data_IF_905809999970
#
_entry.id   IF_905809999970
#
_cell.length_a   1.000
_cell.length_b   1.000
_cell.length_c   1.000
_cell.angle_alpha   90.00
_cell.angle_beta   90.00
_cell.angle_gamma   90.00
#
_symmetry.space_group_name_H-M   'P 1'
#
loop_
_entity.id
_entity.type
_entity.pdbx_description
1 polymer ?
#
# COMPACT_ATOMS: atom_id res chain seq x y z
N UNK A 1 -0.08 9.77 23.59
CA UNK A 1 -0.83 10.96 23.45
C UNK A 1 -1.20 10.53 22.41
N UNK A 2 -2.17 10.63 22.66
CA UNK A 2 -3.35 10.27 21.22
C UNK A 2 -2.80 11.38 19.86
N UNK A 3 -2.77 11.03 18.51
CA UNK A 3 -2.49 11.01 17.83
C UNK A 3 -3.82 12.05 17.31
N UNK A 4 -3.67 13.39 17.22
CA UNK A 4 -5.16 14.47 16.56
C UNK A 4 -5.31 13.50 15.52
N UNK A 5 -6.98 13.20 14.94
CA UNK A 5 -7.53 12.23 14.16
C UNK A 5 -7.00 12.72 12.43
N UNK A 6 -6.32 12.46 11.64
CA UNK A 6 -6.27 13.11 10.36
C UNK A 6 -7.72 13.22 8.93
N UNK A 7 -7.58 13.75 8.20
CA UNK A 7 -8.65 13.48 7.25
C UNK A 7 -8.99 12.53 6.44
N UNK A 8 -7.96 11.17 6.75
CA UNK A 8 -8.17 10.40 6.08
C UNK A 8 -9.50 9.22 7.17
N UNK A 9 -8.67 9.10 9.14
CA UNK A 9 -9.20 8.94 9.68
C UNK A 9 -10.56 9.40 9.42
N UNK A 10 -10.98 10.63 9.36
CA UNK A 10 -12.59 11.16 9.51
C UNK A 10 -13.12 10.72 7.73
N UNK A 11 -12.13 10.78 6.79
CA UNK A 11 -13.04 9.62 5.64
C UNK A 11 -13.05 8.47 5.71
N UNK A 12 -12.26 7.96 6.79
CA UNK A 12 -12.72 6.42 6.57
C UNK A 12 -13.81 5.75 8.15
N UNK A 13 -14.10 6.94 9.16
CA UNK A 13 -14.90 7.07 9.82
C UNK A 13 -16.46 7.34 9.54
N UNK A 14 -16.47 8.05 8.45
CA UNK A 14 -17.73 9.09 7.75
C UNK A 14 -17.78 9.00 6.10
N UNK A 15 -17.06 8.14 5.79
CA UNK A 15 -17.26 8.35 4.11
C UNK A 15 -17.63 9.35 3.40
N UNK A 16 -18.79 8.99 2.36
CA UNK A 16 -19.35 10.30 1.83
C UNK A 16 -19.62 11.68 2.44
N UNK A 17 -20.32 11.63 3.89
CA UNK A 17 -20.34 12.58 4.22
C UNK A 17 -18.75 13.43 4.99
N UNK A 18 -17.60 12.77 5.06
CA UNK A 18 -16.58 13.78 5.71
C UNK A 18 -16.33 14.36 4.23
N UNK A 19 -16.46 13.65 2.79
CA UNK A 19 -15.63 14.56 1.57
C UNK A 19 -17.04 15.87 1.42
N UNK A 20 -18.13 15.79 1.68
CA UNK A 20 -19.27 16.70 1.71
C UNK A 20 -18.72 17.99 2.69
N UNK A 21 -18.82 17.13 4.35
CA UNK A 21 -17.97 18.46 4.90
C UNK A 21 -16.87 19.01 5.14
N UNK A 22 -15.89 18.18 4.00
CA UNK A 22 -14.85 18.59 4.12
C UNK A 22 -14.52 19.90 2.66
N UNK A 23 -15.60 19.45 1.90
CA UNK A 23 -16.09 21.04 0.60
C UNK A 23 -17.08 21.71 1.48
N UNK A 24 -17.87 21.53 2.27
CA UNK A 24 -18.52 23.26 2.80
C UNK A 24 -17.49 23.88 4.28
N UNK A 25 -16.75 23.28 4.69
CA UNK A 25 -16.02 23.90 5.74
C UNK A 25 -14.44 23.17 5.19
N UNK A 26 -13.66 23.76 4.37
CA UNK A 26 -12.45 23.46 4.17
C UNK A 26 -11.60 23.10 5.67
N UNK A 27 -10.48 22.26 5.25
CA UNK A 27 -9.20 22.27 6.65
C UNK A 27 -8.69 23.63 7.16
N UNK A 28 -8.38 24.46 8.17
CA UNK A 28 -7.89 25.48 7.98
C UNK A 28 -5.68 25.28 7.27
N UNK A 29 -5.04 26.11 6.99
CA UNK A 29 -3.87 25.65 6.12
C UNK A 29 -2.58 24.67 6.90
N UNK A 30 -3.09 25.01 8.52
CA UNK A 30 -2.48 24.19 9.77
C UNK A 30 -2.84 23.11 9.71
N UNK A 31 -4.08 22.35 9.67
CA UNK A 31 -5.03 21.47 9.47
C UNK A 31 -4.28 20.66 8.36
N UNK A 32 -4.38 21.12 6.78
CA UNK A 32 -3.86 20.88 5.90
C UNK A 32 -2.28 20.33 5.84
N UNK A 33 -2.02 21.07 6.55
CA UNK A 33 -0.05 20.49 6.56
C UNK A 33 0.26 19.50 7.37
N UNK A 34 -0.63 19.63 8.14
CA UNK A 34 -1.04 18.55 9.62
C UNK A 34 -1.33 17.41 8.71
N UNK A 35 -2.29 17.20 7.60
CA UNK A 35 -2.75 16.05 7.03
C UNK A 35 -2.51 15.18 6.52
N UNK A 36 -1.19 16.18 5.52
CA UNK A 36 -0.28 16.09 4.11
C UNK A 36 1.03 15.47 4.65
N UNK A 37 1.65 15.86 5.93
CA UNK A 37 2.42 15.61 6.44
C UNK A 37 1.87 14.10 7.18
N UNK A 38 1.08 13.57 8.02
CA UNK A 38 0.75 12.39 8.11
C UNK A 38 0.53 11.11 6.74
N UNK A 39 -0.15 12.09 5.51
CA UNK A 39 -0.42 11.08 4.68
C UNK A 39 1.18 10.14 4.09
N UNK A 40 2.05 11.58 3.82
CA UNK A 40 2.94 11.21 3.64
C UNK A 40 4.14 10.71 4.27
N UNK A 41 3.74 10.34 5.44
CA UNK A 41 4.17 9.15 6.96
C UNK A 41 3.45 8.00 6.13
N UNK A 42 2.51 7.81 6.12
CA UNK A 42 1.50 6.90 6.29
C UNK A 42 2.13 5.91 5.06
N UNK A 43 2.32 6.70 3.92
CA UNK A 43 2.88 6.44 2.62
C UNK A 43 3.86 5.59 2.28
N UNK A 44 4.84 6.65 3.20
CA UNK A 44 6.20 5.90 3.22
C UNK A 44 6.35 4.61 4.00
N UNK A 45 5.73 4.54 5.45
CA UNK A 45 5.77 3.42 5.97
C UNK A 45 4.54 2.53 6.45
N UNK A 46 3.50 2.77 5.48
CA UNK A 46 2.30 2.07 5.90
C UNK A 46 1.52 2.70 7.53
N UNK A 47 0.64 1.29 7.48
CA UNK A 47 0.33 1.63 9.07
C UNK A 47 0.70 0.20 10.14
N UNK A 48 1.73 -0.02 9.74
CA UNK A 48 2.06 -1.33 10.17
C UNK A 48 2.54 -1.19 11.93
N UNK A 49 1.86 -1.30 13.03
CA UNK A 49 2.12 -0.50 14.21
C UNK A 49 2.94 -1.09 14.66
N UNK A 50 4.02 -2.19 14.59
CA UNK A 50 5.14 -2.51 15.24
C UNK A 50 6.33 -1.73 14.67
N UNK A 51 6.04 -0.29 13.24
CA UNK A 51 7.16 0.06 12.59
C UNK A 51 6.63 1.70 13.99
N UNK A 52 6.00 2.07 14.44
CA UNK A 52 5.66 3.19 15.27
C UNK A 52 6.64 3.31 16.31
N UNK A 53 6.80 2.10 16.88
CA UNK A 53 7.78 1.87 18.18
C UNK A 53 9.38 1.57 18.24
N UNK A 54 9.40 1.70 16.55
CA UNK A 54 11.05 1.78 15.94
C UNK A 54 11.79 3.22 15.58
N UNK A 55 12.80 2.88 16.20
CA UNK A 55 13.88 4.38 15.69
C UNK A 55 13.64 4.36 13.35
N UNK A 56 13.34 5.88 13.21
CA UNK A 56 13.50 5.42 12.26
C UNK A 56 14.66 4.86 11.22
N UNK A 57 15.71 5.00 11.46
CA UNK A 57 16.60 4.24 11.09
C UNK A 57 16.49 2.61 10.84
N UNK A 58 15.69 2.20 11.85
CA UNK A 58 15.39 0.55 11.80
C UNK A 58 14.28 0.02 11.12
N UNK A 59 13.51 1.04 10.95
CA UNK A 59 11.80 1.15 10.49
C UNK A 59 12.34 0.24 8.82
N UNK A 60 13.49 0.60 8.04
CA UNK A 60 13.60 0.41 6.28
C UNK A 60 13.96 -1.39 6.62
N UNK A 61 15.23 -1.43 7.77
CA UNK A 61 15.56 -2.46 7.74
C UNK A 61 14.34 -3.85 8.29
N UNK A 62 13.49 -3.23 9.09
CA UNK A 62 12.25 -4.59 9.64
C UNK A 62 10.94 -4.68 8.35
N UNK A 63 10.74 -3.28 7.57
CA UNK A 63 10.10 -3.58 6.42
C UNK A 63 10.85 -4.93 5.30
N UNK A 64 11.80 -4.74 5.19
CA UNK A 64 12.93 -4.98 4.20
C UNK A 64 12.74 -6.73 4.75
N UNK A 65 13.20 -6.86 5.79
CA UNK A 65 13.15 -8.13 6.51
C UNK A 65 11.66 -9.02 6.75
N UNK A 66 10.73 -8.20 7.26
CA UNK A 66 9.27 -8.73 6.41
C UNK A 66 8.65 -9.00 5.20
N UNK A 67 9.34 -7.98 4.20
CA UNK A 67 8.92 -8.07 2.68
C UNK A 67 9.84 -9.84 2.72
N UNK A 68 10.85 -9.93 2.63
CA UNK A 68 11.91 -10.86 2.72
C UNK A 68 10.85 -12.63 3.11
N UNK A 69 10.48 -12.31 4.08
CA UNK A 69 9.57 -13.28 5.07
C UNK A 69 8.50 -13.60 4.36
N UNK A 70 7.58 -12.65 4.14
CA UNK A 70 6.36 -12.81 3.07
C UNK A 70 6.79 -13.73 1.71
N UNK A 71 8.02 -13.08 1.00
CA UNK A 71 8.08 -13.63 -0.20
C UNK A 71 8.64 -15.21 0.14
N UNK A 72 9.35 -15.95 0.65
CA UNK A 72 10.16 -16.96 1.27
C UNK A 72 8.96 -18.02 1.62
N UNK A 73 8.05 -17.05 2.71
CA UNK A 73 7.59 -18.26 3.23
C UNK A 73 5.63 -17.94 2.71
N UNK A 74 5.42 -17.06 3.16
CA UNK A 74 4.11 -17.03 2.50
C UNK A 74 3.45 -17.26 1.31
N UNK A 75 4.33 -16.56 0.56
CA UNK A 75 4.04 -16.78 -0.82
C UNK A 75 4.15 -18.06 -1.50
N UNK A 76 5.22 -18.72 -0.75
CA UNK A 76 5.67 -20.05 -0.63
C UNK A 76 4.71 -20.90 -0.83
N UNK A 77 4.04 -21.11 0.29
CA UNK A 77 2.62 -21.73 0.65
C UNK A 77 1.52 -21.22 0.02
N UNK A 78 1.08 -20.14 -0.39
CA UNK A 78 0.08 -19.83 -1.25
C UNK A 78 -0.28 -20.38 -2.87
N UNK A 79 0.78 -20.54 -3.36
CA UNK A 79 0.67 -20.94 -4.38
C UNK A 79 2.03 -21.30 -5.75
N UNK A 80 2.89 -21.89 -5.12
CA UNK A 80 4.11 -22.91 -5.85
C UNK A 80 4.48 -21.39 -6.86
N UNK A 81 4.86 -20.36 -6.71
CA UNK A 81 5.10 -19.06 -7.54
C UNK A 81 6.55 -19.47 -7.83
N UNK A 82 6.57 -19.80 -9.23
CA UNK A 82 7.84 -20.58 -9.82
C UNK A 82 9.21 -19.42 -9.69
N UNK A 83 8.71 -18.54 -10.06
CA UNK A 83 9.87 -17.26 -9.97
C UNK A 83 9.44 -16.16 -9.08
N UNK A 84 9.81 -16.64 -7.31
CA UNK A 84 10.18 -15.36 -6.81
C UNK A 84 10.27 -14.08 -6.87
N UNK A 85 11.56 -13.48 -8.34
CA UNK A 85 12.21 -12.37 -8.74
C UNK A 85 11.27 -11.99 -9.61
N UNK A 86 10.46 -12.56 -10.32
CA UNK A 86 9.57 -11.93 -11.28
C UNK A 86 8.72 -11.40 -10.28
N UNK A 87 7.57 -12.35 -9.08
CA UNK A 87 6.75 -11.94 -8.23
C UNK A 87 7.39 -10.59 -7.64
N UNK A 88 8.59 -10.32 -7.21
CA UNK A 88 9.21 -9.16 -6.49
C UNK A 88 9.25 -7.98 -6.95
N UNK A 89 9.48 -8.20 -8.52
CA UNK A 89 9.34 -7.26 -9.28
C UNK A 89 7.58 -6.61 -9.73
N UNK A 90 7.20 -7.68 -10.14
CA UNK A 90 5.84 -7.12 -10.22
C UNK A 90 5.30 -6.43 -8.68
N UNK A 91 5.11 -7.03 -7.20
CA UNK A 91 5.23 -6.05 -6.50
C UNK A 91 5.61 -4.70 -6.38
N UNK A 92 6.91 -3.98 -6.74
CA UNK A 92 7.48 -3.15 -6.60
C UNK A 92 7.04 -2.49 -7.88
N UNK A 93 6.27 -3.02 -8.99
CA UNK A 93 5.92 -2.26 -10.19
C UNK A 93 4.43 -1.55 -9.73
N UNK A 94 3.95 -2.38 -8.69
CA UNK A 94 2.72 -1.96 -8.88
C UNK A 94 2.24 -1.15 -7.41
N UNK A 95 3.39 -1.35 -6.18
CA UNK A 95 3.67 0.01 -5.82
C UNK A 95 3.97 1.05 -5.86
N UNK A 96 4.90 0.98 -7.03
CA UNK A 96 5.44 2.17 -7.63
C UNK A 96 3.65 2.73 -8.73
N UNK A 97 2.65 2.23 -8.87
CA UNK A 97 1.68 2.60 -9.74
C UNK A 97 0.45 2.40 -8.57
N UNK A 98 0.85 3.35 -7.53
CA UNK A 98 -0.42 3.29 -6.29
C UNK A 98 -1.04 4.24 -6.51
N UNK A 99 -2.85 4.36 -6.60
CA UNK A 99 -3.58 5.12 -6.57
C UNK A 99 -3.60 5.11 -8.09
N UNK A 100 -3.36 4.70 -9.34
CA UNK A 100 -3.92 4.56 -10.39
C UNK A 100 -4.51 3.57 -11.41
N UNK A 101 -4.96 3.66 -12.38
CA UNK A 101 -6.02 3.08 -13.24
C UNK A 101 -4.63 1.61 -13.39
N UNK A 102 -5.72 -0.13 -13.15
CA UNK A 102 -4.88 -1.03 -13.06
C UNK A 102 -5.14 -1.38 -14.50
N UNK A 103 -4.13 -1.87 -15.26
CA UNK A 103 -4.14 -2.26 -16.45
C UNK A 103 -3.34 -3.56 -16.28
N UNK A 104 -3.65 -4.85 -16.66
CA UNK A 104 -3.31 -6.30 -16.64
C UNK A 104 -2.03 -6.15 -17.70
N UNK A 105 -2.44 -5.60 -19.17
CA UNK A 105 -1.67 -5.72 -20.19
C UNK A 105 -0.67 -5.00 -20.10
N UNK A 106 -0.56 -3.55 -19.34
CA UNK A 106 0.89 -2.92 -19.38
C UNK A 106 1.65 -3.78 -18.67
N UNK A 107 0.69 -4.13 -17.14
CA UNK A 107 1.86 -4.67 -15.92
C UNK A 107 2.52 -6.22 -16.78
N UNK A 108 1.81 -6.67 -17.31
CA UNK A 108 2.39 -8.11 -18.11
C UNK A 108 3.49 -7.54 -18.90
N UNK A 109 3.22 -6.65 -20.05
CA UNK A 109 4.37 -6.34 -20.94
C UNK A 109 5.59 -5.76 -20.07
N UNK A 110 5.19 -4.66 -19.06
CA UNK A 110 6.89 -4.41 -18.34
C UNK A 110 7.12 -5.64 -17.63
N UNK A 111 6.46 -6.13 -16.84
CA UNK A 111 7.21 -7.63 -16.34
C UNK A 111 8.01 -8.65 -17.46
N UNK A 112 7.53 -8.45 -18.68
CA UNK A 112 7.94 -9.58 -19.67
C UNK A 112 7.00 -10.96 -19.52
N UNK A 113 5.61 -11.28 -19.11
CA UNK A 113 5.39 -12.48 -18.90
C UNK A 113 3.71 -12.41 -19.47
N UNK A 114 2.99 -13.57 -19.66
CA UNK A 114 2.03 -13.55 -19.82
C UNK A 114 0.67 -13.04 -18.97
N UNK A 115 -0.11 -12.21 -19.73
CA UNK A 115 -1.21 -11.93 -18.75
C UNK A 115 -2.05 -12.38 -17.67
N UNK A 116 -2.06 -13.70 -17.98
CA UNK A 116 -2.67 -14.46 -17.24
C UNK A 116 -1.95 -14.60 -15.84
N UNK A 117 -0.41 -14.35 -16.17
CA UNK A 117 0.58 -14.66 -14.54
C UNK A 117 0.64 -13.12 -14.33
N UNK A 118 0.13 -11.90 -15.07
CA UNK A 118 0.41 -10.72 -14.01
C UNK A 118 -1.18 -10.68 -13.68
N UNK A 119 -2.61 -11.00 -14.01
CA UNK A 119 -3.50 -11.20 -13.44
C UNK A 119 -3.39 -12.19 -11.67
N UNK A 120 -2.56 -13.30 -12.11
CA UNK A 120 -2.43 -14.00 -11.09
C UNK A 120 -1.73 -13.63 -9.94
N UNK A 121 -0.34 -12.64 -10.39
CA UNK A 121 0.29 -12.19 -9.46
C UNK A 121 -0.31 -11.05 -8.79
N UNK A 122 -1.80 -10.03 -9.30
CA UNK A 122 -2.14 -8.80 -8.19
C UNK A 122 -2.85 -10.19 -7.85
N UNK A 123 -3.97 -11.19 -8.11
CA UNK A 123 -4.78 -12.26 -6.88
C UNK A 123 -3.81 -11.93 -5.86
N UNK A 124 -2.72 -12.73 -5.94
CA UNK A 124 -1.95 -12.87 -4.63
C UNK A 124 -1.68 -12.18 -3.62
N UNK A 125 -0.77 -11.08 -4.56
CA UNK A 125 -1.01 -9.59 -3.17
C UNK A 125 -2.65 -9.51 -2.81
N UNK A 126 -3.59 -9.65 -3.26
CA UNK A 126 -4.59 -9.24 -3.15
C UNK A 126 -5.16 -9.98 -1.81
N UNK A 127 -5.21 -11.52 -1.94
CA UNK A 127 -5.54 -12.57 -0.94
C UNK A 127 -4.80 -12.18 0.12
N UNK A 128 -3.35 -11.52 0.10
CA UNK A 128 -1.92 -11.55 1.18
C UNK A 128 -2.58 -10.25 1.55
N UNK A 129 -3.62 -9.15 1.14
CA UNK A 129 -3.74 -8.44 1.24
C UNK A 129 -2.42 -7.34 1.66
N UNK A 130 -1.36 -7.21 0.28
CA UNK A 130 -0.42 -6.65 0.03
C UNK A 130 -0.85 -5.47 -0.94
N UNK A 131 -2.25 -5.33 -1.73
CA UNK A 131 -2.46 -4.64 -2.33
C UNK A 131 -4.31 -4.38 -2.27
N UNK A 132 -4.92 -3.21 -2.36
CA UNK A 132 -6.07 -3.29 -2.80
C UNK A 132 -6.92 -2.72 -4.02
N UNK A 133 -7.77 -3.41 -4.31
CA UNK A 133 -8.00 -2.75 -5.61
C UNK A 133 -9.84 -1.75 -5.21
N UNK A 134 -9.09 -0.64 -5.34
CA UNK A 134 -10.36 0.55 -5.21
C UNK A 134 -10.93 0.35 -6.52
N UNK A 135 -12.68 0.64 -6.08
CA UNK A 135 -13.68 1.04 -7.55
C UNK A 135 -13.43 1.80 -7.52
#
# INVERSE_FOLDING_TARGET
>A
MEAPPSGLDRLWEEGEAAVRRMADAPPSADEARLWRARAEEHVLWGGYPALERLPPEDRRTSIRDFRRTYLERDLADLGRVADLDQFALAQNLLAARTAQLLSYSEVARDLGVAVNTAKRYVRFLEISYQVVLCP
#
